data_IF_454855078731
#
_entry.id   IF_454855078731
#
_cell.length_a   1.000
_cell.length_b   1.000
_cell.length_c   1.000
_cell.angle_alpha   90.00
_cell.angle_beta   90.00
_cell.angle_gamma   90.00
#
_symmetry.space_group_name_H-M   'P 1'
#
loop_
_entity.id
_entity.type
_entity.pdbx_description
1 polymer ?
#
# COMPACT_ATOMS: atom_id res chain seq x y z
N UNK A 1 -0.02 -7.66 19.54
CA UNK A 1 1.09 -7.14 18.42
C UNK A 1 2.22 -5.94 19.48
N UNK A 2 3.31 -6.22 19.78
CA UNK A 2 4.21 -5.43 20.16
C UNK A 2 4.56 -4.04 19.55
N UNK A 3 4.28 -2.63 19.92
CA UNK A 3 4.80 -1.82 19.38
C UNK A 3 5.95 -1.81 18.76
N UNK A 4 6.89 -2.26 19.83
CA UNK A 4 8.59 -2.22 19.26
C UNK A 4 8.65 -3.17 18.06
N UNK A 5 7.88 -3.63 17.60
CA UNK A 5 8.18 -4.85 16.27
C UNK A 5 8.42 -3.80 15.27
N UNK A 6 7.70 -2.93 14.95
CA UNK A 6 8.03 -1.63 13.79
C UNK A 6 9.63 -1.39 13.25
N UNK A 7 10.55 -1.19 14.88
CA UNK A 7 11.68 -0.82 14.36
C UNK A 7 12.49 -2.11 13.78
N UNK A 8 12.05 -3.24 13.81
CA UNK A 8 12.33 -4.22 12.87
C UNK A 8 12.21 -4.15 11.39
N UNK A 9 11.45 -3.41 11.09
CA UNK A 9 10.84 -3.44 9.49
C UNK A 9 12.54 -2.84 8.76
N UNK A 10 12.66 -3.24 8.09
CA UNK A 10 13.86 -3.30 7.30
C UNK A 10 13.34 -2.48 6.13
N UNK A 11 12.24 -3.51 5.93
CA UNK A 11 11.54 -2.92 4.14
C UNK A 11 9.96 -1.54 4.36
N UNK A 12 10.06 -1.46 2.86
CA UNK A 12 8.47 -0.48 2.64
C UNK A 12 7.61 -0.95 2.85
N UNK A 13 6.22 -0.32 3.73
CA UNK A 13 5.12 -1.14 3.67
C UNK A 13 4.37 -0.57 2.69
N UNK A 14 3.60 -1.47 1.87
CA UNK A 14 2.41 -0.53 1.46
C UNK A 14 0.81 -1.07 2.45
N UNK A 15 0.01 -0.25 2.78
CA UNK A 15 -0.99 -0.47 3.14
C UNK A 15 -2.43 -0.86 2.39
N UNK A 16 -3.03 -1.31 1.98
CA UNK A 16 -4.28 -1.56 1.28
C UNK A 16 -5.81 -1.74 1.79
N UNK A 17 -6.05 -0.51 1.94
CA UNK A 17 -7.42 -0.74 3.29
C UNK A 17 -8.84 -0.45 2.95
N UNK A 18 -10.00 -1.23 3.13
CA UNK A 18 -11.04 -1.07 3.27
C UNK A 18 -11.82 0.35 3.90
N UNK A 19 -12.00 1.56 3.53
CA UNK A 19 -12.28 2.56 4.12
C UNK A 19 -13.56 2.54 4.99
N UNK A 20 -14.97 2.01 4.53
CA UNK A 20 -15.53 1.47 5.17
C UNK A 20 -15.79 0.09 6.32
N UNK A 21 -14.71 -0.55 6.46
CA UNK A 21 -14.41 -2.09 6.83
C UNK A 21 -15.07 -1.97 8.44
N UNK A 22 -15.61 -2.34 9.04
CA UNK A 22 -16.31 -2.12 10.29
C UNK A 22 -15.31 -3.25 11.33
N UNK A 23 -14.53 -3.84 10.64
CA UNK A 23 -13.69 -4.56 11.67
C UNK A 23 -12.56 -4.04 11.82
N UNK A 24 -12.27 -3.09 11.35
CA UNK A 24 -11.00 -1.63 11.45
C UNK A 24 -11.18 -0.56 12.50
N UNK A 25 -11.54 -0.58 13.30
CA UNK A 25 -11.29 0.86 13.96
C UNK A 25 -10.70 1.80 13.61
N UNK A 26 -11.19 3.21 13.59
CA UNK A 26 -10.33 4.60 13.53
C UNK A 26 -9.07 4.53 14.90
N UNK A 27 -9.35 4.19 15.59
CA UNK A 27 -8.04 3.95 17.03
C UNK A 27 -7.22 3.18 16.29
N UNK A 28 -7.35 2.21 15.55
CA UNK A 28 -6.21 1.21 15.02
C UNK A 28 -5.65 1.96 14.15
N UNK A 29 -6.29 2.15 13.42
CA UNK A 29 -5.62 3.14 12.05
C UNK A 29 -5.00 4.52 12.59
N UNK A 30 -4.98 4.79 13.10
CA UNK A 30 -4.33 6.10 13.94
C UNK A 30 -2.97 5.83 14.90
N UNK A 31 -3.28 4.25 15.52
CA UNK A 31 -2.22 3.88 16.69
C UNK A 31 -1.11 3.49 15.10
N UNK A 32 -1.58 2.74 13.90
CA UNK A 32 -0.46 2.30 13.02
C UNK A 32 0.24 3.23 12.60
N UNK A 33 -0.53 4.73 12.11
CA UNK A 33 0.40 5.76 11.37
C UNK A 33 1.37 5.97 12.83
N UNK A 34 0.80 6.59 14.17
CA UNK A 34 1.95 6.25 15.23
C UNK A 34 2.90 5.67 15.36
N UNK A 35 2.76 4.18 15.32
CA UNK A 35 4.14 3.26 15.26
C UNK A 35 4.92 3.53 14.49
N UNK A 36 4.17 3.92 12.89
CA UNK A 36 5.26 3.62 11.59
C UNK A 36 5.99 5.17 11.79
N UNK A 37 5.14 5.84 12.07
CA UNK A 37 6.24 7.43 11.98
C UNK A 37 7.21 7.39 13.41
N UNK A 38 6.98 6.83 14.20
CA UNK A 38 7.46 6.58 15.27
C UNK A 38 9.04 5.88 15.15
N UNK A 39 8.80 4.54 14.42
CA UNK A 39 10.21 3.67 13.72
C UNK A 39 10.65 4.81 12.53
N UNK A 40 10.25 5.64 11.81
CA UNK A 40 10.52 6.30 10.46
C UNK A 40 10.53 4.95 9.55
N UNK A 41 9.44 4.36 9.46
CA UNK A 41 9.12 3.62 8.45
C UNK A 41 8.49 4.12 7.30
N UNK A 42 9.41 3.49 5.93
CA UNK A 42 8.79 4.22 4.69
C UNK A 42 7.44 3.34 4.64
N UNK A 43 6.59 4.12 4.49
CA UNK A 43 4.83 3.28 3.97
C UNK A 43 4.14 4.20 3.50
N UNK A 44 3.21 3.37 2.56
CA UNK A 44 2.44 4.36 2.13
C UNK A 44 0.67 3.35 2.75
N UNK A 45 0.09 4.37 3.09
CA UNK A 45 -1.64 3.97 3.33
C UNK A 45 -2.61 4.07 2.40
N UNK A 46 -3.08 3.50 1.72
CA UNK A 46 -4.76 4.27 0.72
C UNK A 46 -5.78 3.34 1.14
N UNK A 47 -6.78 4.03 1.50
CA UNK A 47 -7.87 3.80 1.67
C UNK A 47 -9.09 3.97 0.58
N UNK A 48 -9.69 3.04 0.48
CA UNK A 48 -10.67 2.95 -0.79
C UNK A 48 -11.69 2.87 -0.27
N UNK A 49 -12.91 4.43 -0.88
CA UNK A 49 -14.20 4.70 -0.65
C UNK A 49 -15.14 3.42 -0.75
N UNK A 50 -16.05 3.29 -0.24
CA UNK A 50 -16.96 1.99 -0.53
C UNK A 50 -16.80 0.76 -0.60
N UNK A 51 -15.47 0.20 -0.06
CA UNK A 51 -14.66 -1.27 0.26
C UNK A 51 -14.87 -1.21 1.57
N UNK A 52 -15.17 -2.42 1.62
CA UNK A 52 -15.02 -3.25 3.41
C UNK A 52 -14.44 -4.18 3.51
N UNK A 53 -14.28 -5.29 4.23
CA UNK A 53 -12.99 -6.45 4.17
C UNK A 53 -13.31 -7.28 3.03
N UNK A 54 -12.36 -7.92 2.53
CA UNK A 54 -12.47 -8.68 1.42
C UNK A 54 -12.69 -8.45 0.24
N UNK A 55 -11.98 -7.18 -0.21
CA UNK A 55 -12.52 -6.01 -1.21
C UNK A 55 -11.77 -6.78 -2.63
N UNK A 56 -11.19 -7.48 -2.43
CA UNK A 56 -10.50 -8.37 -4.04
C UNK A 56 -10.89 -9.40 -3.89
N UNK A 57 -11.91 -10.31 -3.21
CA UNK A 57 -12.37 -11.16 -3.33
C UNK A 57 -13.87 -11.59 -4.28
N UNK A 58 -13.52 -11.63 -5.06
CA UNK A 58 -15.19 -12.39 -6.03
C UNK A 58 -16.27 -12.50 -5.52
N UNK A 59 -15.75 -13.91 -4.61
CA UNK A 59 -16.82 -15.00 -4.27
C UNK A 59 -17.02 -14.28 -2.55
N UNK A 60 -16.77 -13.13 -2.67
CA UNK A 60 -17.92 -12.21 -1.24
C UNK A 60 -18.76 -11.37 -1.17
N UNK A 61 -19.02 -11.81 -2.64
CA UNK A 61 -20.39 -11.35 -3.25
C UNK A 61 -20.00 -9.31 -2.93
N UNK A 62 -21.74 -8.85 -3.10
CA UNK A 62 -21.41 -6.97 -3.60
C UNK A 62 -22.31 -6.71 -1.98
N UNK A 63 -22.42 -7.70 -0.98
CA UNK A 63 -23.50 -7.32 -0.17
C UNK A 63 -22.70 -6.08 0.94
N UNK A 64 -22.22 -5.08 0.93
CA UNK A 64 -21.70 -4.19 1.56
C UNK A 64 -22.08 -4.55 3.52
N UNK A 65 -23.13 -5.07 3.36
CA UNK A 65 -23.91 -4.49 4.81
C UNK A 65 -23.36 -5.76 6.04
N UNK A 66 -23.08 -7.17 5.23
CA UNK A 66 -22.08 -7.88 5.91
C UNK A 66 -20.79 -7.45 5.90
N UNK A 67 -20.19 -6.65 6.14
CA UNK A 67 -19.05 -6.17 6.39
C UNK A 67 -17.53 -6.77 5.64
N UNK A 68 -18.56 -7.43 4.59
CA UNK A 68 -17.45 -8.43 3.30
C UNK A 68 -17.80 -8.32 1.78
N UNK A 69 -17.04 -7.32 1.07
CA UNK A 69 -17.84 -7.63 0.02
C UNK A 69 -16.76 -7.34 -1.23
N UNK A 70 -17.04 -8.09 -2.15
CA UNK A 70 -16.05 -7.29 -3.67
C UNK A 70 -16.55 -5.99 -4.11
N UNK A 71 -15.28 -5.57 -4.27
CA UNK A 71 -15.36 -3.97 -4.78
C UNK A 71 -13.91 -4.02 -5.65
N UNK A 72 -14.66 -4.04 -7.48
CA UNK A 72 -14.44 -4.00 -8.33
C UNK A 72 -12.96 -2.32 -8.44
N UNK A 73 -13.22 -2.20 -8.33
CA UNK A 73 -12.91 -0.38 -8.28
C UNK A 73 -11.50 -0.67 -7.28
N UNK A 74 -11.90 -0.99 -6.28
CA UNK A 74 -11.12 -0.68 -4.84
C UNK A 74 -9.96 -2.28 -5.36
N UNK A 75 -10.32 -3.41 -5.73
CA UNK A 75 -9.44 -4.47 -6.44
C UNK A 75 -8.60 -4.04 -7.88
N UNK A 76 -8.98 -3.56 -8.57
CA UNK A 76 -8.58 -2.81 -9.33
C UNK A 76 -7.31 -1.85 -9.19
N UNK A 77 -7.59 -0.95 -8.50
CA UNK A 77 -6.64 0.11 -7.75
C UNK A 77 -5.44 -0.31 -7.01
N UNK A 78 -6.04 -1.31 -5.86
CA UNK A 78 -5.30 -1.91 -5.47
C UNK A 78 -3.99 -2.87 -5.93
N UNK A 79 -4.64 -3.24 -6.71
CA UNK A 79 -3.65 -4.18 -7.93
C UNK A 79 -2.44 -3.17 -8.28
N UNK A 80 -2.91 -2.40 -9.03
CA UNK A 80 -2.00 -1.33 -9.71
C UNK A 80 -1.55 -0.35 -8.70
N UNK A 81 -1.56 0.34 -7.68
CA UNK A 81 -0.82 0.31 -6.24
C UNK A 81 0.02 -0.38 -5.90
N UNK A 82 -0.16 -2.54 -5.76
CA UNK A 82 0.56 -3.26 -5.28
C UNK A 82 1.94 -2.99 -6.59
N UNK A 83 1.24 -3.42 -8.05
CA UNK A 83 2.37 -3.31 -9.20
C UNK A 83 3.19 -2.24 -9.30
N UNK A 84 2.78 -0.82 -8.87
CA UNK A 84 3.53 0.57 -8.26
C UNK A 84 4.90 0.43 -7.25
N UNK A 85 3.97 -0.19 -6.33
CA UNK A 85 5.36 -0.30 -5.21
C UNK A 85 6.41 -1.44 -5.63
N UNK A 86 5.81 -2.57 -6.18
CA UNK A 86 6.75 -3.47 -6.27
C UNK A 86 8.20 -3.08 -7.43
N UNK A 87 7.31 -2.27 -8.31
CA UNK A 87 8.16 -1.38 -9.71
C UNK A 87 9.31 -0.53 -8.68
N UNK A 88 9.06 0.09 -7.73
CA UNK A 88 9.99 1.64 -7.02
C UNK A 88 10.63 0.59 -6.15
N UNK A 89 10.48 -0.94 -5.33
CA UNK A 89 11.43 -1.59 -4.30
C UNK A 89 12.26 -2.30 -5.38
N UNK A 90 11.89 -2.70 -6.41
CA UNK A 90 12.39 -4.20 -7.39
C UNK A 90 12.95 -3.65 -8.28
N UNK A 91 13.40 -1.39 -9.20
CA UNK A 91 13.49 -1.30 -10.03
C UNK A 91 15.04 -0.94 -9.88
N UNK A 92 16.13 -1.88 -10.33
CA UNK A 92 17.24 -1.67 -10.66
C UNK A 92 17.62 -0.13 -10.33
N UNK A 93 18.08 0.20 -9.45
CA UNK A 93 18.72 1.79 -9.21
C UNK A 93 20.12 2.14 -10.07
N UNK A 94 20.07 1.43 -11.42
CA UNK A 94 21.17 1.04 -12.20
C UNK A 94 20.82 2.16 -13.10
N UNK A 95 21.16 3.94 -12.92
CA UNK A 95 21.19 4.68 -13.81
C UNK A 95 21.09 3.95 -15.53
N UNK A 96 20.13 3.73 -16.58
CA UNK A 96 20.29 3.79 -17.57
C UNK A 96 20.66 4.98 -18.06
N UNK A 97 22.10 5.06 -18.07
CA UNK A 97 22.53 6.06 -18.70
C UNK A 97 22.84 5.66 -20.37
N UNK A 98 21.40 6.48 -21.20
CA UNK A 98 21.44 6.25 -22.04
C UNK A 98 23.08 7.12 -22.69
N UNK A 99 24.06 6.46 -22.74
CA UNK A 99 25.41 7.08 -23.53
C UNK A 99 25.33 7.93 -24.55
N UNK A 100 24.80 9.47 -24.53
CA UNK A 100 25.19 10.09 -25.75
C UNK A 100 26.42 10.87 -25.02
N UNK A 101 27.71 10.84 -25.61
CA UNK A 101 29.24 10.88 -25.54
C UNK A 101 28.62 12.40 -26.26
N UNK A 102 28.36 13.89 -25.53
CA UNK A 102 29.19 14.79 -26.19
C UNK A 102 30.59 15.20 -26.13
N UNK A 103 31.21 14.51 -26.92
CA UNK A 103 32.75 14.83 -27.38
C UNK A 103 32.73 16.45 -26.89
N UNK A 104 34.07 16.63 -26.91
CA UNK A 104 34.64 18.12 -26.37
C UNK A 104 34.10 18.94 -27.53
N UNK A 105 33.81 19.43 -27.77
CA UNK A 105 34.02 20.79 -28.83
C UNK A 105 34.98 21.94 -28.68
N UNK A 106 36.05 21.63 -29.61
CA UNK A 106 37.56 22.53 -29.29
C UNK A 106 36.95 23.94 -28.76
#
# INVERSE_FOLDING_TARGET
PNPDDAKNVKGKILVLHGAIDPNVKPESVLAFHDEMEAAKVDYQFIAYSGAVHSFTEKEAGDDITKGSAYNANADRRSWAAMKAFFDEIFADPTPKYNGFAIGPTF
#
